data_IF_127867087696
#
_entry.id   IF_127867087696
#
_cell.length_a   1.000
_cell.length_b   1.000
_cell.length_c   1.000
_cell.angle_alpha   90.00
_cell.angle_beta   90.00
_cell.angle_gamma   90.00
#
_symmetry.space_group_name_H-M   'P 1'
#
loop_
_entity.id
_entity.type
_entity.pdbx_description
1 polymer ?
#
# COMPACT_ATOMS: atom_id res chain seq x y z
N UNK A 1 -31.20 -8.27 -6.66
CA UNK A 1 -29.82 -8.26 -7.73
C UNK A 1 -29.60 -6.54 -8.16
N UNK A 2 -28.49 -6.33 -7.34
CA UNK A 2 -27.80 -4.59 -7.95
C UNK A 2 -28.31 -4.68 -9.64
N UNK A 3 -28.54 -3.36 -10.00
CA UNK A 3 -28.71 -3.07 -11.07
C UNK A 3 -27.20 -2.92 -12.12
N UNK A 4 -27.23 -2.75 -13.37
CA UNK A 4 -26.20 -1.78 -14.18
C UNK A 4 -25.73 -0.82 -13.27
N UNK A 5 -27.41 0.06 -13.70
CA UNK A 5 -27.07 1.53 -13.43
C UNK A 5 -26.36 1.54 -12.29
N UNK A 6 -27.13 1.17 -11.13
CA UNK A 6 -26.89 1.49 -9.58
C UNK A 6 -25.41 0.90 -9.44
N UNK A 7 -24.31 0.15 -10.36
CA UNK A 7 -23.45 0.13 -10.18
C UNK A 7 -22.53 0.77 -10.84
N UNK A 8 -23.19 1.92 -12.07
CA UNK A 8 -22.65 2.75 -12.59
C UNK A 8 -22.46 4.01 -11.80
N UNK A 9 -23.89 4.37 -11.03
CA UNK A 9 -24.00 5.24 -9.87
C UNK A 9 -22.83 5.20 -8.73
N UNK A 10 -22.58 3.96 -8.15
CA UNK A 10 -22.00 3.84 -7.05
C UNK A 10 -20.13 3.52 -7.49
N UNK A 11 -19.98 3.90 -8.21
CA UNK A 11 -18.65 3.54 -8.55
C UNK A 11 -17.56 5.23 -8.61
N UNK A 12 -16.96 5.32 -7.89
CA UNK A 12 -16.12 6.64 -7.33
C UNK A 12 -14.84 6.41 -8.25
N UNK A 13 -14.09 7.26 -9.22
CA UNK A 13 -13.51 6.78 -10.07
C UNK A 13 -12.45 7.88 -10.16
N UNK A 14 -11.13 7.94 -9.99
CA UNK A 14 -10.32 9.32 -9.89
C UNK A 14 -9.00 8.88 -10.83
N UNK A 15 -8.17 9.29 -11.97
CA UNK A 15 -7.00 8.91 -12.54
C UNK A 15 -6.33 10.13 -11.56
N UNK A 16 -4.73 9.42 -11.13
CA UNK A 16 -3.82 10.73 -10.69
C UNK A 16 -2.46 10.49 -11.77
N UNK A 17 -2.62 11.42 -12.56
CA UNK A 17 -1.08 11.48 -13.34
C UNK A 17 -0.03 12.00 -12.48
N UNK A 18 0.79 11.51 -11.84
CA UNK A 18 1.78 12.12 -11.57
C UNK A 18 3.32 12.33 -11.92
N UNK A 19 3.69 13.56 -12.15
CA UNK A 19 4.58 13.76 -13.19
C UNK A 19 6.11 14.57 -12.77
N UNK A 20 5.94 14.57 -11.34
CA UNK A 20 6.93 15.58 -10.81
C UNK A 20 8.42 15.16 -10.66
N UNK A 21 8.66 13.52 -10.86
CA UNK A 21 9.55 12.44 -10.69
C UNK A 21 8.93 11.28 -11.10
N UNK A 22 10.13 10.77 -11.76
CA UNK A 22 10.06 8.92 -11.75
C UNK A 22 10.49 7.92 -11.16
N UNK A 23 10.53 6.83 -11.70
CA UNK A 23 11.38 5.85 -11.42
C UNK A 23 12.64 5.76 -11.09
N UNK A 24 13.14 6.51 -11.82
CA UNK A 24 14.66 6.65 -11.69
C UNK A 24 14.88 7.88 -10.47
N UNK A 25 14.31 8.48 -9.97
CA UNK A 25 14.27 9.06 -8.61
C UNK A 25 14.31 7.66 -7.57
N UNK A 26 13.24 7.25 -7.86
CA UNK A 26 13.38 6.72 -6.57
C UNK A 26 14.33 5.32 -6.73
N UNK A 27 15.10 5.04 -7.63
CA UNK A 27 16.45 4.27 -8.04
C UNK A 27 17.59 4.93 -7.57
N UNK A 28 17.61 6.28 -7.76
CA UNK A 28 19.14 6.73 -7.12
C UNK A 28 19.08 7.09 -5.55
N UNK A 29 18.11 6.74 -4.77
CA UNK A 29 17.69 5.70 -3.43
C UNK A 29 18.17 4.89 -3.09
N UNK A 30 18.38 3.77 -4.54
CA UNK A 30 18.72 2.56 -4.18
C UNK A 30 17.50 1.56 -3.72
N UNK A 31 15.95 2.08 -4.10
CA UNK A 31 14.83 1.45 -3.72
C UNK A 31 13.97 1.12 -4.74
N UNK A 32 13.62 0.15 -4.55
CA UNK A 32 12.45 -0.60 -5.76
C UNK A 32 11.48 0.26 -5.96
N UNK A 33 11.52 1.21 -7.31
CA UNK A 33 9.97 1.94 -7.27
C UNK A 33 8.58 1.33 -6.96
N UNK A 34 8.26 -0.26 -7.08
CA UNK A 34 7.38 -0.98 -6.61
C UNK A 34 7.39 -0.98 -5.62
N UNK A 35 8.44 -1.07 -4.16
CA UNK A 35 8.55 -0.89 -2.98
C UNK A 35 7.73 0.31 -2.32
N UNK A 36 8.71 1.39 -3.21
CA UNK A 36 8.71 2.86 -2.73
C UNK A 36 6.69 3.31 -2.93
N UNK A 37 6.23 2.77 -4.12
CA UNK A 37 4.73 2.94 -4.49
C UNK A 37 4.34 2.20 -3.62
N UNK A 38 4.17 1.77 -2.98
CA UNK A 38 3.73 0.45 -1.79
C UNK A 38 3.35 0.93 -0.68
N UNK A 39 4.40 1.38 -0.38
CA UNK A 39 4.97 2.70 0.90
C UNK A 39 4.08 3.38 1.09
N UNK A 40 4.33 4.30 -0.35
CA UNK A 40 3.28 6.07 -0.31
C UNK A 40 1.22 5.74 -0.14
N UNK A 41 1.67 3.97 -1.07
CA UNK A 41 -0.17 3.86 -0.71
C UNK A 41 -0.71 3.39 0.83
N UNK A 42 0.31 3.21 1.87
CA UNK A 42 -0.06 2.65 3.06
C UNK A 42 -0.10 3.99 3.70
N UNK A 43 0.86 5.01 3.44
CA UNK A 43 1.36 6.64 3.86
C UNK A 43 0.20 7.05 3.45
N UNK A 44 -0.45 6.87 2.87
CA UNK A 44 -1.65 7.98 1.79
C UNK A 44 -2.81 7.51 2.44
N UNK A 45 -3.19 5.73 3.10
CA UNK A 45 -4.07 5.47 3.75
C UNK A 45 -4.37 5.71 5.51
N UNK A 46 -2.75 5.43 5.77
CA UNK A 46 -2.80 6.29 7.26
C UNK A 46 -3.15 7.51 7.26
N UNK A 47 -2.99 8.42 6.28
CA UNK A 47 -2.99 10.19 6.63
C UNK A 47 -4.50 10.06 6.81
N UNK A 48 -5.05 9.08 5.35
CA UNK A 48 -7.15 9.65 5.67
C UNK A 48 -7.45 9.31 6.54
N UNK A 49 -7.21 7.85 7.44
CA UNK A 49 -7.96 7.12 7.93
C UNK A 49 -7.38 6.98 9.59
N UNK A 50 -6.50 7.29 9.18
CA UNK A 50 -5.94 7.27 11.37
C UNK A 50 -4.73 5.61 11.08
N UNK A 51 -5.29 4.55 10.07
CA UNK A 51 -4.88 3.34 10.17
C UNK A 51 -4.47 2.97 8.73
N UNK A 52 -3.68 1.53 8.86
CA UNK A 52 -3.32 0.67 8.15
C UNK A 52 -4.85 -0.23 8.07
N UNK A 53 -4.91 -1.52 6.70
CA UNK A 53 -5.87 -1.91 6.72
C UNK A 53 -5.65 -3.04 6.25
N UNK A 54 -6.14 -3.96 5.93
CA UNK A 54 -5.33 -5.62 5.32
C UNK A 54 -5.55 -4.50 3.31
N UNK A 55 -4.16 -5.03 3.32
CA UNK A 55 -3.60 -4.76 2.22
C UNK A 55 -3.54 -6.11 0.72
N UNK A 56 -3.90 -5.60 -0.79
CA UNK A 56 -3.75 -6.87 -1.20
C UNK A 56 -2.66 -6.05 -2.45
N UNK A 57 -2.07 -6.53 -2.88
CA UNK A 57 -1.08 -6.73 -3.66
C UNK A 57 -0.65 -7.82 -4.53
N UNK A 58 -1.14 -7.67 -5.67
CA UNK A 58 -0.67 -8.99 -6.56
C UNK A 58 0.78 -9.48 -6.80
N UNK A 59 1.12 -10.68 -6.10
CA UNK A 59 2.70 -11.49 -6.24
C UNK A 59 2.89 -12.23 -7.78
N UNK A 60 3.16 -12.15 -8.84
CA UNK A 60 3.53 -12.84 -9.97
C UNK A 60 4.36 -14.08 -9.78
N UNK A 61 3.36 -15.50 -9.28
CA UNK A 61 4.24 -16.22 -9.28
C UNK A 61 4.67 -17.80 -10.52
N UNK A 62 4.76 -16.59 -11.35
CA UNK A 62 5.13 -17.43 -13.16
C UNK A 62 6.34 -18.05 -13.21
N UNK A 63 7.34 -17.99 -11.69
CA UNK A 63 8.14 -19.07 -11.94
C UNK A 63 7.83 -20.59 -11.73
N UNK A 64 6.72 -20.48 -11.01
CA UNK A 64 6.55 -21.83 -10.93
C UNK A 64 5.13 -22.23 -12.19
N UNK A 65 4.94 -23.64 -12.42
CA UNK A 65 4.28 -24.38 -13.66
C UNK A 65 2.92 -23.65 -13.03
N UNK A 66 2.30 -23.40 -14.15
CA UNK A 66 0.58 -22.91 -14.08
C UNK A 66 0.60 -21.93 -13.19
N UNK A 67 1.74 -21.03 -12.48
CA UNK A 67 1.82 -20.26 -11.30
C UNK A 67 0.89 -18.84 -12.03
N UNK A 68 -0.14 -18.49 -11.26
CA UNK A 68 -0.68 -17.17 -11.24
C UNK A 68 -0.51 -16.32 -10.60
N UNK A 69 -0.97 -16.01 -9.50
CA UNK A 69 -0.55 -14.73 -8.45
C UNK A 69 -0.58 -15.40 -6.68
N UNK A 70 0.38 -14.82 -6.04
CA UNK A 70 0.16 -14.83 -4.48
C UNK A 70 0.27 -13.46 -3.80
N UNK A 71 -0.18 -12.96 -2.96
CA UNK A 71 -0.56 -11.92 -2.23
C UNK A 71 0.81 -11.48 -1.20
N UNK A 72 0.99 -10.24 -1.68
CA UNK A 72 1.79 -9.56 -0.93
C UNK A 72 1.23 -8.51 0.08
N UNK A 73 1.06 -8.58 1.33
CA UNK A 73 0.73 -7.72 2.12
C UNK A 73 1.71 -6.82 3.08
N UNK A 74 1.23 -5.64 1.92
CA UNK A 74 2.05 -4.41 2.26
C UNK A 74 2.20 -3.45 3.30
N UNK A 75 0.45 -4.09 4.51
CA UNK A 75 0.52 -3.08 5.86
C UNK A 75 1.36 -3.75 6.52
N UNK A 76 2.07 -3.34 6.74
CA UNK A 76 3.16 -4.31 8.41
C UNK A 76 3.31 -3.33 9.35
N UNK A 77 3.85 -3.80 10.27
CA UNK A 77 4.34 -3.16 11.43
C UNK A 77 5.34 -1.92 11.34
N UNK A 78 6.02 -2.15 10.71
CA UNK A 78 7.50 -1.03 9.82
C UNK A 78 6.74 0.18 9.11
N UNK A 79 5.90 -0.10 8.21
CA UNK A 79 5.14 0.76 8.20
C UNK A 79 4.47 1.32 8.40
N UNK A 80 3.71 1.07 9.65
CA UNK A 80 2.94 1.97 10.64
C UNK A 80 3.61 2.53 10.92
N UNK A 81 4.90 2.49 12.01
CA UNK A 81 5.97 3.03 12.97
C UNK A 81 6.25 4.07 11.55
N UNK A 82 6.70 4.08 10.26
CA UNK A 82 6.94 5.18 10.16
C UNK A 82 5.99 5.76 9.35
N UNK A 83 4.90 5.34 9.21
CA UNK A 83 3.40 6.41 8.91
C UNK A 83 3.16 7.10 9.95
N UNK A 84 3.13 6.57 11.21
CA UNK A 84 2.83 7.52 12.26
C UNK A 84 3.86 8.68 12.68
N UNK A 85 4.98 8.47 12.69
CA UNK A 85 6.27 9.45 12.81
C UNK A 85 6.20 10.77 11.78
N UNK A 86 6.08 10.23 10.25
CA UNK A 86 5.45 10.83 8.95
C UNK A 86 4.30 11.87 9.84
N UNK A 87 3.46 11.72 10.05
CA UNK A 87 2.23 11.99 10.60
C UNK A 87 1.86 12.94 11.88
N UNK A 88 2.37 12.26 13.01
CA UNK A 88 2.67 12.67 14.64
C UNK A 88 3.68 13.35 15.01
N UNK A 89 4.87 13.84 14.28
CA UNK A 89 6.15 13.89 14.70
C UNK A 89 6.73 12.89 15.59
N UNK A 90 7.86 12.53 16.16
CA UNK A 90 8.32 11.60 17.03
C UNK A 90 7.49 11.83 18.50
N UNK A 91 6.97 10.59 18.72
CA UNK A 91 6.12 10.66 19.29
C UNK A 91 6.89 10.77 21.37
N UNK A 92 8.38 10.65 21.56
CA UNK A 92 9.48 10.55 22.66
C UNK A 92 9.73 12.03 22.70
N UNK A 93 9.52 12.89 21.37
CA UNK A 93 10.01 14.09 21.68
C UNK A 93 8.71 15.11 22.07
N UNK A 94 7.42 14.70 22.31
CA UNK A 94 6.27 15.06 22.61
C UNK A 94 6.32 15.31 24.04
N UNK A 95 7.17 14.14 24.91
CA UNK A 95 7.45 14.30 25.89
C UNK A 95 7.95 15.61 26.43
N UNK A 96 9.00 16.37 25.70
CA UNK A 96 9.65 17.93 26.43
C UNK A 96 8.95 18.74 25.69
N UNK A 97 8.35 20.07 26.59
CA UNK A 97 8.33 20.97 26.42
C UNK A 97 7.70 21.89 24.97
N UNK A 98 6.84 22.14 24.50
CA UNK A 98 6.45 22.81 22.91
C UNK A 98 7.00 24.04 22.85
N UNK A 99 8.16 24.85 23.89
CA UNK A 99 8.26 25.74 23.61
C UNK A 99 9.93 26.60 22.78
N UNK A 100 10.77 25.66 22.92
CA UNK A 100 11.57 25.92 21.79
C UNK A 100 12.27 24.78 21.12
N UNK A 101 11.60 24.72 19.82
CA UNK A 101 12.37 23.78 19.47
C UNK A 101 13.36 24.49 18.51
N UNK A 102 14.71 23.71 19.07
CA UNK A 102 15.85 23.85 18.34
C UNK A 102 16.49 23.39 17.06
N UNK A 103 17.14 23.64 16.44
CA UNK A 103 17.82 23.26 14.68
C UNK A 103 18.41 21.46 15.04
N UNK A 104 18.64 21.22 15.98
CA UNK A 104 19.14 20.13 16.54
C UNK A 104 17.87 18.81 16.70
N UNK A 105 16.87 19.70 17.26
CA UNK A 105 15.72 18.33 17.46
C UNK A 105 15.04 18.44 16.10
N UNK A 106 14.71 18.89 15.05
CA UNK A 106 14.51 18.96 13.72
C UNK A 106 14.75 18.28 13.32
N UNK A 107 16.55 17.81 12.75
CA UNK A 107 17.81 17.02 12.34
C UNK A 107 17.41 15.86 13.22
N UNK A 108 17.34 15.50 14.06
CA UNK A 108 17.19 14.08 14.81
C UNK A 108 15.75 12.93 14.73
N UNK A 109 14.55 14.18 14.32
CA UNK A 109 13.34 13.68 14.20
C UNK A 109 13.52 13.03 12.89
N UNK A 110 14.52 14.03 11.63
CA UNK A 110 14.46 13.55 10.04
C UNK A 110 15.28 12.25 9.74
N UNK A 111 16.25 12.18 10.65
CA UNK A 111 16.93 11.36 10.84
C UNK A 111 16.11 9.99 10.92
N UNK A 112 15.60 10.00 12.68
CA UNK A 112 14.48 9.07 12.88
C UNK A 112 13.21 8.47 11.75
N UNK A 113 12.68 9.38 11.19
CA UNK A 113 11.93 9.06 10.12
C UNK A 113 12.46 8.53 9.12
N UNK A 114 13.65 8.67 8.69
CA UNK A 114 14.60 8.33 7.32
C UNK A 114 14.45 6.87 7.73
N UNK A 115 15.09 6.54 9.36
CA UNK A 115 15.80 5.05 9.54
C UNK A 115 14.05 4.25 9.46
N UNK A 116 13.31 4.76 10.56
CA UNK A 116 11.85 3.78 9.95
C UNK A 116 11.80 3.24 8.83
N UNK A 117 11.68 4.56 7.66
CA UNK A 117 11.42 4.61 6.45
C UNK A 117 12.14 3.22 5.62
N UNK A 118 13.46 3.65 6.09
CA UNK A 118 14.21 2.49 5.28
C UNK A 118 13.92 0.91 6.19
N UNK A 119 13.73 0.62 7.39
CA UNK A 119 13.06 -0.34 7.90
C UNK A 119 12.09 -0.69 7.22
N UNK A 120 11.05 0.11 6.82
CA UNK A 120 9.29 -0.27 6.17
C UNK A 120 9.90 -1.04 4.57
N UNK A 121 10.94 -0.21 3.95
CA UNK A 121 11.58 -0.54 2.55
C UNK A 121 12.00 -2.32 2.92
N UNK A 122 13.05 -2.11 3.68
CA UNK A 122 13.57 -3.99 3.89
C UNK A 122 12.01 -4.90 4.31
N UNK A 123 11.26 -4.38 4.83
CA UNK A 123 10.10 -5.20 5.24
C UNK A 123 9.44 -5.60 3.95
N UNK A 124 9.11 -4.48 3.14
CA UNK A 124 8.42 -4.58 2.08
C UNK A 124 9.31 -5.47 0.80
N UNK A 125 10.39 -4.92 0.87
CA UNK A 125 11.39 -5.73 -0.11
C UNK A 125 11.50 -7.33 0.37
N UNK A 126 11.64 -7.48 1.33
CA UNK A 126 11.76 -9.08 1.97
C UNK A 126 10.28 -9.92 1.61
N UNK A 127 8.77 -8.98 1.85
CA UNK A 127 7.22 -9.69 1.64
C UNK A 127 7.09 -10.10 -0.09
N UNK A 128 7.95 -9.15 -0.99
CA UNK A 128 7.58 -9.23 -2.42
C UNK A 128 8.78 -9.97 -2.51
N UNK A 129 9.81 -10.87 -2.57
CA UNK A 129 10.56 -11.47 -2.73
C UNK A 129 10.06 -12.75 -2.23
N UNK A 130 9.58 -12.75 -0.92
CA UNK A 130 9.09 -14.50 -0.16
C UNK A 130 7.81 -14.92 -1.40
N UNK A 131 7.14 -14.00 -1.56
CA UNK A 131 5.72 -14.16 -2.59
C UNK A 131 6.24 -14.49 -3.68
N UNK A 132 6.68 -13.78 -4.76
CA UNK A 132 7.21 -14.39 -5.97
C UNK A 132 8.15 -15.61 -6.13
N UNK A 133 8.73 -15.87 -5.05
CA UNK A 133 9.31 -17.04 -4.97
C UNK A 133 8.73 -18.38 -4.33
N UNK A 134 7.08 -17.97 -4.10
CA UNK A 134 6.17 -19.10 -3.51
C UNK A 134 6.34 -19.45 -1.67
N UNK A 135 6.82 -18.72 -1.03
CA UNK A 135 6.73 -18.30 0.42
C UNK A 135 5.64 -17.36 0.62
N UNK A 136 4.76 -17.43 0.09
CA UNK A 136 3.57 -16.11 1.02
C UNK A 136 2.62 -16.89 1.37
N UNK A 137 2.07 -16.72 2.11
CA UNK A 137 1.05 -17.43 2.97
C UNK A 137 -0.32 -17.87 2.14
N UNK A 138 -0.65 -16.72 1.65
CA UNK A 138 -2.37 -16.67 1.42
C UNK A 138 -2.48 -17.53 0.51
N UNK A 139 -2.00 -17.72 -0.40
CA UNK A 139 -2.12 -19.36 -1.23
C UNK A 139 -2.13 -20.50 -0.87
N UNK A 140 -1.11 -20.61 0.39
CA UNK A 140 -0.99 -21.60 1.56
C UNK A 140 -2.34 -21.91 2.42
N UNK A 141 -2.52 -20.83 3.04
CA UNK A 141 -3.61 -20.83 3.96
C UNK A 141 -5.20 -21.52 3.10
N UNK A 142 -5.45 -20.42 1.90
CA UNK A 142 -6.29 -20.92 0.86
C UNK A 142 -6.39 -22.70 0.44
N UNK A 143 -5.00 -23.08 0.00
CA UNK A 143 -4.87 -24.73 -0.01
C UNK A 143 -5.15 -25.14 0.99
N UNK A 144 -4.72 -24.98 2.38
CA UNK A 144 -5.34 -25.91 3.37
C UNK A 144 -6.59 -26.17 3.80
N UNK A 145 -7.52 -24.90 3.30
CA UNK A 145 -8.63 -24.36 3.98
C UNK A 145 -9.40 -25.60 2.83
N UNK A 146 -9.51 -25.48 1.59
CA UNK A 146 -9.78 -26.59 0.40
C UNK A 146 -9.75 -27.92 1.10
N UNK A 147 -8.15 -27.67 1.18
CA UNK A 147 -7.83 -29.79 1.40
C UNK A 147 -9.29 -30.35 2.35
N UNK A 148 -9.05 -29.36 3.88
CA UNK A 148 -10.04 -29.75 4.76
C UNK A 148 -11.66 -30.26 4.14
N UNK A 149 -11.96 -28.91 3.59
CA UNK A 149 -13.18 -29.21 2.89
C UNK A 149 -13.59 -30.17 1.66
N UNK A 150 -12.62 -30.42 0.97
CA UNK A 150 -12.62 -31.68 0.34
C UNK A 150 -12.24 -33.16 0.81
N UNK A 151 -11.82 -33.05 1.49
CA UNK A 151 -12.17 -34.16 2.62
C UNK A 151 -12.86 -34.78 3.31
N UNK A 152 -13.71 -33.32 3.36
CA UNK A 152 -15.04 -34.00 4.25
C UNK A 152 -15.00 -33.54 5.85
N UNK A 153 -13.88 -32.76 6.47
CA UNK A 153 -13.45 -32.33 7.53
C UNK A 153 -14.11 -31.06 7.69
N UNK A 154 -14.36 -30.78 9.40
CA UNK A 154 -14.58 -29.52 9.77
C UNK A 154 -13.24 -28.91 9.20
N UNK A 155 -14.06 -27.26 8.89
CA UNK A 155 -13.57 -26.42 8.93
C UNK A 155 -12.30 -25.70 10.06
N UNK A 156 -10.90 -26.01 9.87
CA UNK A 156 -10.42 -25.54 11.19
C UNK A 156 -10.66 -23.99 11.46
N UNK A 157 -10.65 -23.92 12.97
CA UNK A 157 -10.97 -22.87 14.07
C UNK A 157 -10.40 -21.77 13.54
N UNK A 158 -9.16 -21.90 12.72
CA UNK A 158 -8.39 -20.69 12.39
C UNK A 158 -8.57 -19.88 11.04
N UNK A 159 -9.37 -20.97 10.38
CA UNK A 159 -10.42 -20.16 8.70
C UNK A 159 -11.59 -19.56 9.50
N UNK A 160 -12.07 -19.65 10.66
CA UNK A 160 -13.18 -19.02 11.34
C UNK A 160 -13.32 -17.97 12.01
N UNK A 161 -11.73 -17.66 13.12
CA UNK A 161 -11.16 -17.04 13.45
C UNK A 161 -12.03 -15.23 12.83
N UNK A 162 -11.72 -14.43 14.01
CA UNK A 162 -12.08 -13.23 13.65
C UNK A 162 -11.03 -12.18 12.88
N UNK A 163 -9.42 -12.98 13.20
CA UNK A 163 -8.48 -12.28 12.82
C UNK A 163 -8.15 -12.75 10.86
N UNK A 164 -8.76 -13.95 11.10
CA UNK A 164 -8.79 -14.07 9.82
C UNK A 164 -9.58 -13.82 8.29
N UNK A 165 -10.75 -13.52 8.79
CA UNK A 165 -11.56 -12.45 8.27
C UNK A 165 -11.63 -11.32 8.37
N UNK A 166 -10.69 -10.38 8.78
CA UNK A 166 -9.74 -9.26 9.05
C UNK A 166 -8.38 -9.37 8.10
N UNK A 167 -8.02 -9.98 8.21
CA UNK A 167 -6.45 -10.23 6.98
C UNK A 167 -6.85 -10.33 6.06
N UNK A 168 -8.50 -11.00 5.03
CA UNK A 168 -8.88 -11.17 4.13
C UNK A 168 -9.51 -10.06 3.78
N UNK A 169 -10.01 -9.22 4.50
CA UNK A 169 -10.86 -7.97 4.13
C UNK A 169 -10.34 -7.26 3.41
N UNK A 170 -10.04 -6.79 2.44
CA UNK A 170 -8.82 -6.10 1.67
C UNK A 170 -8.99 -4.73 1.11
N UNK A 171 -9.30 -3.73 2.31
CA UNK A 171 -9.80 -2.71 2.04
C UNK A 171 -9.34 -1.10 1.35
N UNK A 172 -7.75 -1.98 1.05
CA UNK A 172 -6.54 -1.33 -0.13
C UNK A 172 -6.78 -2.60 -1.14
N UNK A 173 -6.75 -2.15 -2.74
CA UNK A 173 -6.75 -3.88 -3.21
C UNK A 173 -5.88 -3.15 -4.61
N UNK A 174 -4.30 -3.67 -4.67
CA UNK A 174 -3.29 -2.93 -5.51
C UNK A 174 -2.70 -3.92 -6.88
N UNK A 175 -1.93 -3.21 -7.57
CA UNK A 175 -1.40 -3.73 -8.49
C UNK A 175 -0.80 -3.33 -9.44
N UNK A 176 0.61 -3.68 -9.29
CA UNK A 176 1.14 -3.08 -10.68
C UNK A 176 1.03 -3.42 -12.08
N UNK A 177 0.73 -2.59 -12.85
CA UNK A 177 0.53 -2.79 -14.01
C UNK A 177 1.31 -2.11 -15.10
N UNK A 178 2.54 -2.48 -15.69
CA UNK A 178 3.34 -1.49 -16.21
C UNK A 178 3.17 -2.23 -17.77
N UNK A 179 3.09 -0.74 -18.49
CA UNK A 179 3.07 -1.37 -20.10
C UNK A 179 4.01 -0.08 -20.63
N UNK A 180 4.24 -0.18 -22.09
CA UNK A 180 4.99 0.83 -22.59
C UNK A 180 4.82 1.47 -23.19
N UNK A 181 3.05 1.42 -23.57
CA UNK A 181 2.18 2.49 -24.12
C UNK A 181 1.49 3.07 -22.75
N UNK A 182 0.79 4.61 -23.31
CA UNK A 182 0.40 5.56 -22.25
C UNK A 182 -1.35 4.48 -21.87
N UNK A 183 -0.89 3.43 -21.65
CA UNK A 183 -2.55 2.73 -20.70
C UNK A 183 -3.04 2.92 -19.55
N UNK A 184 -3.94 3.43 -19.04
CA UNK A 184 -4.70 3.84 -18.07
C UNK A 184 -5.12 2.25 -17.56
N UNK A 185 -4.82 1.93 -16.82
CA UNK A 185 -5.26 0.24 -16.38
C UNK A 185 -6.40 0.26 -14.61
N UNK A 186 -7.43 -0.30 -14.59
CA UNK A 186 -7.94 -0.14 -12.98
C UNK A 186 -9.06 -0.96 -12.85
N UNK A 187 -9.67 -0.97 -11.77
CA UNK A 187 -10.73 -1.94 -11.52
C UNK A 187 -11.32 -1.46 -9.98
N UNK A 188 -12.67 -1.23 -10.30
CA UNK A 188 -13.26 -1.41 -8.42
C UNK A 188 -12.50 -1.77 -7.35
N UNK A 189 -13.04 -1.62 -5.68
CA UNK A 189 -12.68 -2.24 -4.76
C UNK A 189 -13.23 -3.46 -4.82
N UNK A 190 -12.28 -3.83 -4.34
CA UNK A 190 -12.82 -5.57 -3.85
C UNK A 190 -13.63 -5.77 -2.39
N UNK A 191 -13.84 -5.18 -1.69
CA UNK A 191 -15.13 -4.97 -0.37
C UNK A 191 -16.18 -3.37 -0.48
N UNK A 192 -17.16 -3.23 0.09
CA UNK A 192 -17.75 -2.18 0.02
C UNK A 192 -17.22 -0.70 0.10
N UNK A 193 -16.26 -1.14 1.55
CA UNK A 193 -15.51 0.19 2.19
C UNK A 193 -13.75 0.24 2.12
N UNK A 194 -13.92 -0.26 0.99
CA UNK A 194 -12.51 0.20 0.53
C UNK A 194 -12.03 0.52 -1.09
N UNK A 195 -10.87 0.79 -1.25
CA UNK A 195 -10.30 1.31 -2.42
C UNK A 195 -9.72 0.06 -3.97
N UNK A 196 -9.76 0.06 -4.81
CA UNK A 196 -9.24 0.01 -5.60
C UNK A 196 -7.98 0.67 -6.21
N UNK A 197 -6.61 0.70 -6.27
CA UNK A 197 -5.69 1.18 -6.99
C UNK A 197 -4.56 0.40 -7.56
N UNK A 198 -4.51 0.66 -8.99
CA UNK A 198 -3.83 -0.22 -9.68
C UNK A 198 -2.82 1.22 -10.53
N UNK A 199 -1.61 0.80 -10.79
CA UNK A 199 -0.41 1.88 -11.01
C UNK A 199 0.28 1.40 -12.14
N UNK A 200 0.53 2.26 -12.91
CA UNK A 200 1.44 2.15 -13.85
C UNK A 200 3.13 2.72 -13.83
N UNK A 201 4.23 2.54 -14.23
CA UNK A 201 5.75 3.39 -14.25
C UNK A 201 5.91 3.88 -15.19
N UNK A 202 6.07 5.20 -15.41
CA UNK A 202 6.40 5.51 -16.67
C UNK A 202 7.94 5.83 -16.99
N UNK A 203 8.66 6.23 -17.58
CA UNK A 203 9.24 7.16 -17.88
C UNK A 203 9.36 8.32 -17.15
N UNK A 204 8.21 8.94 -17.47
CA UNK A 204 8.48 10.46 -17.03
C UNK A 204 7.23 10.51 -15.64
N UNK A 205 7.04 9.58 -14.82
CA UNK A 205 6.34 9.74 -14.00
C UNK A 205 5.60 8.37 -13.77
N UNK A 206 3.93 8.75 -13.16
CA UNK A 206 3.27 7.72 -12.78
C UNK A 206 1.85 7.80 -12.61
N UNK A 207 1.32 6.86 -13.43
CA UNK A 207 -0.07 6.33 -13.37
C UNK A 207 -1.17 5.94 -12.33
N UNK A 208 -1.63 6.58 -11.40
CA UNK A 208 -2.70 5.87 -11.07
C UNK A 208 -3.92 6.11 -11.06
N UNK A 209 -5.18 4.82 -11.08
CA UNK A 209 -6.39 4.54 -11.15
C UNK A 209 -6.76 3.89 -9.71
N UNK A 210 -7.40 5.19 -8.84
CA UNK A 210 -7.99 5.09 -7.62
C UNK A 210 -9.33 4.99 -7.65
N UNK A 211 -10.16 4.07 -7.31
CA UNK A 211 -11.49 3.61 -7.37
C UNK A 211 -12.23 3.46 -5.85
N UNK A 212 -13.35 3.72 -5.90
CA UNK A 212 -14.08 3.44 -4.03
C UNK A 212 -15.51 3.91 -4.36
N UNK A 213 -16.31 3.31 -3.88
CA UNK A 213 -17.75 3.18 -3.61
C UNK A 213 -18.73 4.78 -2.76
N UNK A 214 -19.05 5.50 -3.54
CA UNK A 214 -20.42 6.17 -3.19
C UNK A 214 -20.96 5.98 -1.98
N UNK A 215 -21.20 4.94 -1.49
CA UNK A 215 -22.34 4.43 -0.89
C UNK A 215 -21.47 4.13 0.68
N UNK A 216 -20.01 4.06 0.44
CA UNK A 216 -19.29 4.29 1.65
C UNK A 216 -18.81 5.36 1.88
N UNK A 217 -19.45 6.13 2.52
CA UNK A 217 -19.60 7.90 2.71
C UNK A 217 -17.97 7.82 3.42
N UNK A 218 -17.22 7.10 4.15
CA UNK A 218 -15.54 7.02 4.51
C UNK A 218 -14.93 7.08 3.80
N UNK A 219 -15.10 6.17 2.42
CA UNK A 219 -14.11 6.25 1.39
C UNK A 219 -14.27 7.34 -0.12
N UNK A 220 -13.27 7.94 -0.66
CA UNK A 220 -13.74 8.65 -1.73
C UNK A 220 -12.29 8.79 -2.64
N UNK A 221 -12.10 8.51 -3.78
CA UNK A 221 -11.38 8.47 -5.03
C UNK A 221 -10.70 9.88 -5.45
N UNK A 222 -11.29 10.48 -4.78
CA UNK A 222 -10.50 11.95 -5.25
C UNK A 222 -9.15 12.37 -4.54
N UNK A 223 -10.62 12.65 -3.19
CA UNK A 223 -10.13 12.61 -1.57
C UNK A 223 -8.44 11.83 -1.30
N UNK A 224 -8.44 10.26 -2.01
CA UNK A 224 -7.24 9.68 -2.16
C UNK A 224 -6.18 9.91 -2.79
N UNK A 225 -6.74 10.63 -4.21
CA UNK A 225 -5.85 10.48 -4.80
C UNK A 225 -4.83 11.82 -4.93
N UNK A 226 -5.47 12.66 -4.67
CA UNK A 226 -4.60 13.95 -3.73
C UNK A 226 -3.67 13.95 -2.82
N UNK A 227 -4.37 13.11 -1.34
CA UNK A 227 -3.31 12.46 -0.30
C UNK A 227 -2.48 11.79 -1.18
N UNK A 228 -2.69 10.90 -2.14
CA UNK A 228 -1.14 10.02 -2.67
C UNK A 228 -0.44 11.02 -3.49
N UNK A 229 -1.11 12.27 -3.89
CA UNK A 229 0.35 13.04 -4.41
C UNK A 229 1.18 13.46 -3.77
N UNK A 230 0.36 14.31 -1.98
CA UNK A 230 0.82 15.08 -1.50
C UNK A 230 1.79 13.93 -0.42
N UNK A 231 1.22 12.55 -0.54
CA UNK A 231 2.38 11.23 -0.28
C UNK A 231 3.75 11.31 -0.62
N UNK A 232 3.56 11.38 -2.01
CA UNK A 232 4.84 10.95 -3.02
C UNK A 232 5.68 12.16 -2.81
N UNK A 233 4.84 13.80 -2.97
CA UNK A 233 5.95 14.87 -3.06
C UNK A 233 6.74 14.56 -1.25
N UNK A 234 5.90 14.46 -0.27
CA UNK A 234 6.60 14.55 1.20
C UNK A 234 7.76 13.67 1.28
N UNK A 235 7.62 12.17 0.61
CA UNK A 235 8.53 10.65 0.50
C UNK A 235 9.39 11.79 -0.45
N UNK A 236 9.63 11.91 -1.14
CA UNK A 236 10.42 12.26 -2.04
C UNK A 236 11.43 14.16 -0.98
N UNK A 237 10.49 14.46 -1.09
CA UNK A 237 11.49 15.64 0.18
C UNK A 237 12.15 15.07 1.05
N UNK A 238 11.61 13.50 1.87
CA UNK A 238 12.39 13.19 3.11
C UNK A 238 13.70 12.21 2.55
N UNK A 239 13.43 11.85 1.01
CA UNK A 239 14.26 10.97 0.67
C UNK A 239 15.47 12.22 0.59
N UNK A 240 15.17 13.62 -0.44
CA UNK A 240 16.53 14.37 -1.01
C UNK A 240 17.07 14.95 0.14
N UNK A 241 16.35 15.19 1.30
CA UNK A 241 17.24 15.93 2.61
C UNK A 241 18.15 15.37 3.14
N UNK A 242 18.15 13.67 3.03
CA UNK A 242 18.88 12.84 4.14
C UNK A 242 20.33 12.29 2.96
N UNK A 243 20.29 13.15 1.05
CA UNK A 243 21.65 13.15 0.41
C UNK A 243 22.35 14.52 0.62
N UNK A 244 21.78 15.06 1.42
CA UNK A 244 22.68 16.71 1.48
C UNK A 244 24.02 16.77 2.62
N UNK A 245 24.22 15.33 3.02
CA UNK A 245 25.13 14.99 4.31
C UNK A 245 26.63 14.50 3.75
#
# INVERSE_FOLDING_TARGET
MISFDALVEDLDLCILWFQEYSKDFVKSHKISPDVYIQLALQFTHFRLHGNLVATYESAGIRRFALGRVDCIRAASPEVLAWAKAMCQGDPESQTANQQNSTQDEGTKRQERIKELFDLAVQRQTKEMNDNINGYGIDNHLMGLRYAAQEAGEPIPDIFTDQAYKIVNHFALSTSQVTSKNEAIIGYGPVVPDGYGCAYNMRNNGFIFSVSAFHSDGRTNATRFAQTLEQSLRDMANMLSRSNQR
#
